data_IF_586315511052
#
_entry.id   IF_586315511052
#
_cell.length_a   1.000
_cell.length_b   1.000
_cell.length_c   1.000
_cell.angle_alpha   90.00
_cell.angle_beta   90.00
_cell.angle_gamma   90.00
#
_symmetry.space_group_name_H-M   'P 1'
#
loop_
_entity.id
_entity.type
_entity.pdbx_description
1 polymer ?
#
# COMPACT_ATOMS: atom_id res chain seq x y z
N UNK A 1 -10.96 -7.28 -1.31
CA UNK A 1 -10.16 -7.89 -2.07
C UNK A 1 -10.59 -7.63 -3.22
N UNK A 2 -10.17 -7.72 -4.48
CA UNK A 2 -10.36 -7.21 -5.57
C UNK A 2 -11.06 -8.38 -6.40
N UNK A 3 -12.48 -8.50 -6.99
CA UNK A 3 -13.21 -9.28 -7.48
C UNK A 3 -12.45 -10.35 -8.08
N UNK A 4 -12.46 -11.33 -8.19
CA UNK A 4 -12.27 -12.16 -9.58
C UNK A 4 -13.59 -12.44 -10.30
N UNK A 5 -13.81 -11.69 -11.34
CA UNK A 5 -14.74 -11.64 -12.27
C UNK A 5 -15.10 -13.29 -12.80
N UNK A 6 -16.12 -14.01 -12.32
CA UNK A 6 -16.67 -14.73 -12.78
C UNK A 6 -16.93 -15.23 -14.40
N UNK A 7 -16.58 -15.56 -15.19
CA UNK A 7 -17.34 -15.48 -16.50
C UNK A 7 -19.23 -15.61 -16.59
N UNK A 8 -19.43 -15.45 -15.93
CA UNK A 8 -21.17 -15.19 -15.37
C UNK A 8 -21.74 -13.96 -14.94
N UNK A 9 -20.40 -12.71 -14.70
CA UNK A 9 -20.35 -11.49 -14.22
C UNK A 9 -20.20 -10.63 -15.56
N UNK A 10 -18.76 -10.98 -15.93
CA UNK A 10 -18.48 -10.00 -17.47
C UNK A 10 -20.01 -10.63 -18.16
N UNK A 11 -20.16 -9.12 -18.04
CA UNK A 11 -20.77 -8.58 -18.89
C UNK A 11 -21.07 -9.33 -20.49
N UNK A 12 -22.01 -9.27 -21.92
CA UNK A 12 -21.65 -10.15 -22.77
C UNK A 12 -20.20 -9.47 -23.42
N UNK A 13 -20.07 -8.62 -23.55
CA UNK A 13 -18.85 -7.76 -24.39
C UNK A 13 -17.22 -8.01 -23.82
N UNK A 14 -17.12 -8.45 -22.49
CA UNK A 14 -16.73 -8.60 -21.57
C UNK A 14 -16.27 -10.25 -21.65
N UNK A 15 -17.14 -11.14 -21.90
CA UNK A 15 -16.87 -12.68 -21.81
C UNK A 15 -15.84 -13.02 -22.54
N UNK A 16 -15.41 -13.01 -23.67
CA UNK A 16 -14.32 -13.58 -24.22
C UNK A 16 -12.88 -12.97 -23.87
N UNK A 17 -13.05 -12.05 -22.37
CA UNK A 17 -11.55 -11.41 -21.87
C UNK A 17 -11.49 -12.17 -20.60
N UNK A 18 -12.39 -12.71 -20.36
CA UNK A 18 -11.94 -13.16 -18.86
C UNK A 18 -10.35 -14.46 -18.82
N UNK A 19 -9.89 -14.82 -17.61
CA UNK A 19 -8.49 -15.16 -17.86
C UNK A 19 -8.81 -17.00 -18.05
N UNK A 20 -9.94 -17.91 -18.25
CA UNK A 20 -10.10 -18.99 -18.96
C UNK A 20 -10.15 -18.84 -21.04
N UNK A 21 -10.65 -17.88 -21.02
CA UNK A 21 -11.22 -17.64 -22.53
C UNK A 21 -9.95 -16.81 -23.19
N UNK A 22 -9.18 -16.23 -22.19
CA UNK A 22 -7.66 -15.93 -22.92
C UNK A 22 -6.65 -17.18 -22.90
N UNK A 23 -6.58 -17.85 -21.92
CA UNK A 23 -5.98 -18.95 -22.38
C UNK A 23 -6.49 -19.95 -23.26
N UNK A 24 -8.05 -19.92 -23.25
CA UNK A 24 -8.05 -20.76 -25.13
C UNK A 24 -7.83 -20.38 -25.95
N UNK A 25 -7.89 -19.03 -26.08
CA UNK A 25 -7.18 -18.09 -27.24
C UNK A 25 -6.08 -18.45 -27.43
N UNK A 26 -5.17 -18.91 -26.85
CA UNK A 26 -4.15 -19.16 -27.20
C UNK A 26 -3.76 -20.63 -28.18
N UNK A 27 -5.09 -21.51 -28.33
CA UNK A 27 -4.83 -22.55 -28.88
C UNK A 27 -4.42 -21.90 -30.61
N UNK A 28 -3.64 -23.67 -31.09
CA UNK A 28 -3.47 -23.18 -32.61
C UNK A 28 -5.06 -22.67 -33.02
N UNK A 29 -4.44 -21.58 -34.36
CA UNK A 29 -5.81 -21.28 -35.43
C UNK A 29 -6.42 -22.60 -35.75
N UNK A 30 -7.25 -22.91 -36.66
CA UNK A 30 -7.56 -23.52 -37.38
C UNK A 30 -6.72 -24.17 -38.88
N UNK A 31 -6.04 -23.37 -39.21
CA UNK A 31 -5.48 -23.93 -40.41
C UNK A 31 -3.79 -23.64 -40.28
N UNK A 32 -3.45 -23.62 -38.61
CA UNK A 32 -2.20 -24.29 -38.52
C UNK A 32 -1.73 -25.42 -38.70
N UNK A 33 -1.70 -25.89 -39.74
CA UNK A 33 -1.46 -27.31 -39.70
C UNK A 33 -0.34 -27.93 -39.53
N UNK A 34 1.16 -27.22 -38.78
CA UNK A 34 2.44 -28.15 -38.75
C UNK A 34 1.95 -28.54 -37.97
N UNK A 35 2.86 -30.22 -38.33
CA UNK A 35 3.49 -30.73 -36.78
C UNK A 35 4.19 -30.31 -35.59
N UNK A 36 3.53 -30.46 -34.55
CA UNK A 36 3.44 -29.76 -33.24
C UNK A 36 3.14 -28.42 -33.25
N UNK A 37 1.99 -27.66 -34.06
CA UNK A 37 1.17 -26.39 -33.72
C UNK A 37 0.73 -26.50 -32.18
N UNK A 38 0.30 -28.00 -31.98
CA UNK A 38 -0.69 -27.83 -30.39
C UNK A 38 0.29 -28.13 -29.14
N UNK A 39 1.44 -28.48 -29.31
CA UNK A 39 2.70 -28.47 -28.76
C UNK A 39 3.77 -26.95 -28.45
N UNK A 40 3.51 -26.55 -29.23
CA UNK A 40 3.86 -24.93 -29.18
C UNK A 40 3.02 -24.00 -28.70
N UNK A 41 2.01 -24.32 -29.15
CA UNK A 41 0.51 -23.12 -28.62
C UNK A 41 0.71 -23.77 -26.65
N UNK A 42 0.53 -25.16 -26.43
CA UNK A 42 0.40 -25.27 -25.09
C UNK A 42 1.63 -24.82 -24.07
N UNK A 43 2.55 -24.71 -24.67
CA UNK A 43 3.91 -24.21 -23.91
C UNK A 43 4.17 -22.70 -23.89
N UNK A 44 3.40 -22.08 -25.15
CA UNK A 44 3.20 -20.49 -24.57
C UNK A 44 1.69 -20.50 -23.77
N UNK A 45 0.59 -20.98 -23.63
CA UNK A 45 -0.26 -20.73 -22.59
C UNK A 45 0.57 -21.25 -21.29
N UNK A 46 1.49 -22.41 -21.09
CA UNK A 46 2.09 -22.72 -19.67
C UNK A 46 2.79 -22.16 -19.45
N UNK A 47 3.12 -20.92 -20.10
CA UNK A 47 4.13 -19.91 -19.55
C UNK A 47 3.73 -18.80 -19.08
N UNK A 48 2.63 -18.24 -19.59
CA UNK A 48 1.54 -17.13 -19.25
C UNK A 48 0.89 -17.58 -17.79
N UNK A 49 0.49 -18.95 -17.53
CA UNK A 49 -0.35 -19.55 -16.71
C UNK A 49 0.65 -19.75 -15.41
N UNK A 50 1.54 -20.14 -15.60
CA UNK A 50 2.42 -20.14 -14.68
C UNK A 50 3.21 -18.85 -14.13
N UNK A 51 3.09 -18.09 -14.55
CA UNK A 51 3.63 -16.64 -14.56
C UNK A 51 2.74 -16.21 -13.15
N UNK A 52 1.19 -16.18 -13.61
CA UNK A 52 0.56 -15.80 -12.84
C UNK A 52 0.35 -16.64 -11.50
N UNK A 53 0.57 -17.77 -11.50
CA UNK A 53 0.31 -18.82 -10.33
C UNK A 53 1.39 -18.56 -9.76
N UNK A 54 2.85 -18.42 -10.22
CA UNK A 54 4.56 -17.94 -9.17
C UNK A 54 4.29 -16.43 -9.08
N UNK A 55 3.15 -15.86 -9.42
CA UNK A 55 3.14 -14.15 -9.06
C UNK A 55 2.24 -14.23 -7.57
N UNK A 56 1.31 -14.92 -7.80
CA UNK A 56 0.37 -15.27 -6.72
C UNK A 56 1.07 -15.67 -5.66
N UNK A 57 1.68 -16.82 -5.58
CA UNK A 57 2.44 -17.48 -4.52
C UNK A 57 3.39 -16.29 -4.20
N UNK A 58 4.21 -15.58 -5.02
CA UNK A 58 5.73 -14.97 -4.17
C UNK A 58 4.63 -13.93 -3.53
N UNK A 59 3.34 -13.36 -4.00
CA UNK A 59 2.74 -12.34 -3.20
C UNK A 59 2.27 -13.12 -1.99
N UNK A 60 1.72 -14.32 -1.82
CA UNK A 60 1.02 -14.55 -0.36
C UNK A 60 2.98 -15.02 0.40
N UNK A 61 3.39 -15.20 -0.40
CA UNK A 61 4.73 -15.57 0.70
C UNK A 61 5.63 -13.79 0.96
N UNK A 62 5.63 -12.96 0.57
CA UNK A 62 5.54 -11.47 1.00
C UNK A 62 4.54 -11.28 2.02
N UNK A 63 3.03 -10.99 1.56
CA UNK A 63 2.60 -10.62 2.83
C UNK A 63 2.74 -11.83 4.27
N UNK A 64 3.00 -12.84 4.08
CA UNK A 64 3.55 -13.41 5.34
C UNK A 64 4.55 -12.95 5.89
N UNK A 65 6.00 -12.51 5.43
CA UNK A 65 6.94 -12.03 5.62
C UNK A 65 6.82 -10.24 5.88
N UNK A 66 6.16 -9.95 5.36
CA UNK A 66 5.46 -8.39 5.78
C UNK A 66 5.01 -8.55 7.29
N UNK A 67 3.76 -9.69 7.37
CA UNK A 67 3.36 -9.16 8.48
C UNK A 67 4.06 -9.77 9.83
N UNK A 68 5.16 -10.36 9.87
CA UNK A 68 6.17 -10.89 10.73
C UNK A 68 6.68 -9.52 10.51
N UNK A 69 7.29 -8.37 9.74
CA UNK A 69 7.91 -7.43 10.50
C UNK A 69 7.15 -7.10 10.73
N UNK A 70 6.18 -6.04 10.67
CA UNK A 70 4.65 -5.18 10.77
C UNK A 70 4.44 -5.95 12.64
N UNK A 71 4.36 -7.06 12.88
CA UNK A 71 3.85 -7.49 14.38
C UNK A 71 5.22 -7.10 15.35
N UNK A 72 6.61 -7.14 14.75
CA UNK A 72 7.72 -6.65 15.42
C UNK A 72 7.79 -5.28 15.66
N UNK A 73 7.36 -4.34 14.43
CA UNK A 73 7.10 -2.76 14.58
C UNK A 73 6.17 -2.06 15.41
N UNK A 74 5.56 -2.95 15.55
CA UNK A 74 4.11 -3.13 16.20
C UNK A 74 4.39 -3.31 18.02
N UNK A 75 5.48 -4.18 18.12
CA UNK A 75 5.92 -4.56 19.68
C UNK A 75 6.82 -3.44 19.85
N UNK A 76 7.84 -2.83 19.04
CA UNK A 76 8.51 -1.94 19.22
C UNK A 76 8.29 -0.96 19.17
N UNK A 77 7.15 -0.33 19.19
CA UNK A 77 6.64 0.99 19.47
C UNK A 77 5.68 1.25 20.37
N UNK A 78 5.42 0.01 21.16
CA UNK A 78 4.83 0.00 22.45
C UNK A 78 3.31 0.89 22.35
N UNK A 79 3.13 1.66 23.56
CA UNK A 79 2.16 2.51 23.51
C UNK A 79 2.40 3.75 22.44
N UNK A 80 3.20 4.09 21.94
CA UNK A 80 3.18 4.94 20.75
C UNK A 80 2.13 5.35 19.45
N UNK A 81 2.32 6.24 19.32
CA UNK A 81 0.97 6.19 18.12
C UNK A 81 1.71 6.10 16.68
N UNK A 82 3.02 6.10 16.34
CA UNK A 82 3.94 6.29 15.16
C UNK A 82 4.62 4.66 14.82
N UNK A 83 4.09 3.87 13.63
CA UNK A 83 4.89 2.94 13.31
C UNK A 83 5.97 3.33 12.22
N UNK A 84 6.77 2.54 12.83
CA UNK A 84 8.02 2.74 11.58
C UNK A 84 8.43 1.51 11.15
N UNK A 85 8.34 1.82 9.68
CA UNK A 85 8.86 0.58 9.04
C UNK A 85 10.50 0.44 7.91
N UNK A 86 10.73 -0.25 7.82
CA UNK A 86 12.21 -0.54 7.08
C UNK A 86 11.93 -0.08 5.87
N UNK A 87 11.16 -0.44 5.41
CA UNK A 87 10.35 -0.08 3.95
C UNK A 87 9.18 -0.07 3.58
N UNK A 88 8.60 0.63 2.38
CA UNK A 88 7.77 0.78 1.84
C UNK A 88 7.06 -0.94 1.77
N UNK A 89 5.91 -1.30 2.42
CA UNK A 89 5.53 -2.47 2.32
C UNK A 89 4.10 -2.60 3.24
N UNK A 90 3.52 -3.44 2.85
CA UNK A 90 1.99 -3.48 3.28
C UNK A 90 1.75 -4.26 4.60
N UNK A 91 1.37 -3.17 5.32
CA UNK A 91 0.93 -3.08 6.60
C UNK A 91 -0.02 -3.15 7.47
N UNK A 92 -1.21 -2.99 6.87
CA UNK A 92 -2.15 -2.40 7.47
C UNK A 92 -3.23 -3.50 7.94
N UNK A 93 -3.72 -4.73 7.03
CA UNK A 93 -4.06 -5.79 7.27
C UNK A 93 -3.67 -6.15 8.92
N UNK A 94 -2.10 -6.07 9.19
CA UNK A 94 -1.85 -6.55 10.10
C UNK A 94 -1.77 -6.07 11.23
N UNK A 95 -2.02 -4.36 11.38
CA UNK A 95 -2.31 -3.29 12.48
C UNK A 95 -3.46 -3.54 12.68
N UNK A 96 -4.42 -4.26 11.66
CA UNK A 96 -6.18 -4.22 12.09
C UNK A 96 -6.09 -5.84 13.03
N UNK A 97 -5.28 -6.49 12.18
CA UNK A 97 -5.34 -7.93 13.13
C UNK A 97 -4.66 -7.69 14.28
N UNK A 98 -3.81 -7.16 14.35
CA UNK A 98 -3.23 -7.15 16.04
C UNK A 98 -4.05 -6.01 17.05
N UNK A 99 -5.23 -5.42 16.49
CA UNK A 99 -5.90 -4.32 17.53
C UNK A 99 -4.88 -3.05 17.96
N UNK A 100 -4.16 -3.11 16.88
CA UNK A 100 -2.82 -1.97 17.00
C UNK A 100 -3.44 -0.86 16.93
N UNK A 101 -4.77 -0.26 17.13
CA UNK A 101 -5.37 0.92 16.99
C UNK A 101 -4.90 2.66 17.30
N UNK A 102 -3.85 2.59 18.90
CA UNK A 102 -3.65 3.21 18.83
C UNK A 102 -2.55 4.23 17.70
N UNK A 103 -2.24 2.91 17.01
CA UNK A 103 -1.17 3.53 15.40
C UNK A 103 -2.20 4.54 14.45
N UNK A 104 -1.49 6.31 14.66
CA UNK A 104 -2.21 6.59 13.89
C UNK A 104 -1.25 7.06 12.33
N UNK A 105 -0.31 6.76 13.07
CA UNK A 105 0.99 7.39 11.51
C UNK A 105 2.07 6.43 11.50
N UNK A 106 2.08 5.95 10.12
CA UNK A 106 3.62 5.20 9.61
C UNK A 106 4.86 6.11 9.20
N UNK A 107 5.96 5.70 9.54
CA UNK A 107 7.00 6.40 8.46
C UNK A 107 7.99 5.13 8.09
N UNK A 108 8.44 5.15 6.77
CA UNK A 108 9.18 4.44 6.16
C UNK A 108 9.75 4.74 5.14
N UNK A 109 11.52 4.63 4.79
CA UNK A 109 11.94 4.88 3.51
C UNK A 109 11.52 4.51 2.37
N UNK A 110 11.68 5.81 1.44
CA UNK A 110 11.07 5.42 0.36
C UNK A 110 12.04 6.25 -0.59
N UNK A 111 13.08 5.45 -1.01
CA UNK A 111 14.55 5.71 -1.82
C UNK A 111 15.22 6.44 -1.58
N UNK A 112 15.46 8.04 -1.54
CA UNK A 112 16.85 8.82 -0.79
C UNK A 112 15.57 9.15 0.17
N UNK A 113 14.06 9.47 0.28
CA UNK A 113 13.67 10.51 1.05
C UNK A 113 13.21 9.36 2.23
N UNK A 114 12.28 9.99 3.10
CA UNK A 114 10.91 9.68 4.30
C UNK A 114 9.68 9.86 3.81
N UNK A 115 8.98 9.03 4.29
CA UNK A 115 7.57 8.91 4.11
C UNK A 115 7.23 9.02 5.36
N UNK A 116 5.88 9.66 5.51
CA UNK A 116 4.82 9.81 6.84
C UNK A 116 3.82 9.56 6.62
N UNK A 117 2.97 8.85 6.39
CA UNK A 117 1.51 8.41 5.66
C UNK A 117 0.46 8.21 7.30
N UNK A 118 -0.76 8.42 7.30
CA UNK A 118 -2.16 8.05 7.73
C UNK A 118 -2.04 6.82 7.63
N UNK A 119 -2.97 6.35 8.97
CA UNK A 119 -3.29 4.78 8.94
C UNK A 119 -4.57 5.39 8.69
N UNK A 120 -5.46 4.47 7.77
CA UNK A 120 -6.78 4.29 7.70
C UNK A 120 -7.84 3.61 8.85
N UNK A 121 -8.76 4.00 8.77
CA UNK A 121 -9.88 3.65 9.86
C UNK A 121 -10.37 2.04 9.31
N UNK A 122 -10.22 2.27 8.07
CA UNK A 122 -10.96 0.64 7.16
C UNK A 122 -10.16 0.48 6.09
N UNK A 123 -9.93 -0.62 5.47
CA UNK A 123 -9.47 -1.06 4.08
C UNK A 123 -9.94 -0.63 3.16
N UNK A 124 -11.43 -0.26 3.10
CA UNK A 124 -12.55 0.42 1.70
C UNK A 124 -12.31 1.74 2.13
N UNK A 125 -12.25 2.30 3.50
CA UNK A 125 -12.36 4.00 3.62
C UNK A 125 -10.58 4.75 2.70
N UNK A 126 -11.24 6.21 3.14
CA UNK A 126 -10.26 6.74 2.92
C UNK A 126 -10.09 7.94 4.02
N UNK A 127 -11.11 7.49 5.14
CA UNK A 127 -10.55 8.15 6.62
C UNK A 127 -9.41 7.54 7.10
N UNK A 128 -8.72 8.58 7.88
CA UNK A 128 -7.60 8.53 8.62
C UNK A 128 -7.98 8.63 10.20
N UNK A 129 -7.22 7.81 10.84
CA UNK A 129 -7.21 7.42 12.04
C UNK A 129 -6.79 8.67 12.84
N UNK A 130 -5.87 9.68 12.17
CA UNK A 130 -5.57 11.32 12.45
C UNK A 130 -5.24 11.88 10.83
N UNK A 131 -5.44 13.27 10.46
CA UNK A 131 -4.73 14.32 9.41
C UNK A 131 -3.63 14.24 10.40
N UNK A 132 -2.44 14.86 9.33
CA UNK A 132 -1.42 15.69 9.32
C UNK A 132 -1.67 17.10 9.55
N UNK A 133 -0.98 18.53 10.36
CA UNK A 133 -1.49 18.93 10.62
C UNK A 133 -1.97 20.00 9.61
N UNK A 134 -3.43 20.77 9.49
CA UNK A 134 -3.94 21.81 8.76
C UNK A 134 -3.05 22.43 8.22
N UNK A 135 -2.42 23.32 9.05
CA UNK A 135 -1.37 24.41 8.33
C UNK A 135 -0.10 23.70 7.88
N UNK A 136 0.29 22.57 7.35
CA UNK A 136 0.97 22.26 6.27
C UNK A 136 0.37 21.90 4.80
N UNK A 137 -1.09 21.64 5.16
CA UNK A 137 -1.75 21.16 3.72
C UNK A 137 -1.14 21.87 2.55
N UNK A 138 -0.67 20.87 1.83
CA UNK A 138 -0.26 21.78 0.25
C UNK A 138 0.96 22.53 0.15
N UNK A 139 1.83 22.44 1.42
CA UNK A 139 2.94 22.97 1.61
C UNK A 139 4.37 22.31 1.22
N UNK A 140 5.48 22.77 0.33
CA UNK A 140 6.49 21.81 0.31
C UNK A 140 7.66 22.94 0.55
N UNK A 141 8.82 22.39 0.79
CA UNK A 141 9.84 22.71 0.38
C UNK A 141 10.05 23.91 2.22
N UNK A 142 10.64 24.78 1.87
CA UNK A 142 10.87 26.35 2.85
C UNK A 142 9.60 26.10 2.99
N UNK A 143 8.78 26.39 3.04
CA UNK A 143 7.43 26.56 3.46
C UNK A 143 6.72 25.25 4.61
N UNK A 144 7.23 24.35 4.19
CA UNK A 144 6.66 23.45 4.91
C UNK A 144 7.53 23.54 6.16
N UNK A 145 9.15 23.63 5.89
CA UNK A 145 10.20 23.67 6.87
C UNK A 145 9.57 24.66 8.32
N UNK A 146 9.27 25.79 7.76
CA UNK A 146 8.90 26.99 8.34
C UNK A 146 7.63 26.43 9.34
N UNK A 147 6.85 25.95 8.70
CA UNK A 147 5.24 25.55 9.28
C UNK A 147 5.57 24.88 10.47
N UNK A 148 6.04 23.20 9.70
CA UNK A 148 6.44 22.37 10.62
C UNK A 148 7.42 22.58 12.01
N UNK A 149 8.62 23.74 11.48
CA UNK A 149 9.48 23.76 12.44
C UNK A 149 10.71 22.90 11.90
N UNK A 150 10.25 21.79 11.13
CA UNK A 150 11.25 20.43 10.83
C UNK A 150 12.30 20.66 9.73
N UNK A 151 13.53 21.19 9.61
CA UNK A 151 14.79 20.82 8.60
C UNK A 151 14.43 19.49 7.95
N UNK A 152 14.28 19.65 6.96
CA UNK A 152 14.19 18.49 6.06
C UNK A 152 13.00 18.01 5.28
N UNK A 153 11.67 18.82 6.16
CA UNK A 153 10.86 18.42 5.69
C UNK A 153 10.33 18.67 4.02
N UNK A 154 9.61 18.25 3.48
CA UNK A 154 10.11 18.10 2.00
C UNK A 154 8.44 18.98 1.16
N UNK A 155 7.23 17.77 2.01
CA UNK A 155 5.93 18.19 1.16
C UNK A 155 4.92 17.68 2.01
N UNK A 156 4.07 18.02 2.14
CA UNK A 156 2.64 17.41 3.00
C UNK A 156 1.26 17.84 1.74
N UNK A 157 1.08 16.63 1.33
CA UNK A 157 -0.51 16.57 0.95
C UNK A 157 -1.67 17.44 1.02
N UNK A 158 -2.37 18.09 0.28
CA UNK A 158 -3.57 19.23 0.49
C UNK A 158 -4.53 18.03 1.22
N UNK A 159 -4.71 17.10 0.53
CA UNK A 159 -5.79 15.84 1.27
C UNK A 159 -5.03 15.46 3.14
N UNK A 160 -3.81 15.74 3.42
CA UNK A 160 -3.53 15.60 5.06
C UNK A 160 -2.83 14.54 5.70
N UNK A 161 -3.17 13.42 4.53
CA UNK A 161 -2.60 11.85 4.23
C UNK A 161 -1.34 11.48 4.41
N UNK A 162 -0.60 12.13 3.53
CA UNK A 162 0.86 11.67 3.36
C UNK A 162 2.03 13.26 3.50
N UNK A 163 2.89 13.17 4.10
CA UNK A 163 4.36 13.83 4.12
C UNK A 163 5.60 13.09 3.50
N UNK A 164 5.86 13.97 2.89
CA UNK A 164 7.67 13.42 3.06
C UNK A 164 8.64 14.31 3.50
N UNK A 165 9.83 13.89 4.01
CA UNK A 165 11.11 14.16 4.57
C UNK A 165 12.45 13.80 4.16
N UNK A 166 13.39 14.34 3.97
CA UNK A 166 14.73 14.08 3.60
C UNK A 166 15.15 12.79 4.64
N UNK A 167 15.23 12.58 5.63
CA UNK A 167 15.67 11.35 6.02
C UNK A 167 14.66 11.33 7.13
N UNK A 168 14.98 10.10 8.06
CA UNK A 168 14.62 9.24 8.95
C UNK A 168 14.17 10.20 10.37
N UNK A 169 14.88 11.59 10.83
CA UNK A 169 14.82 11.75 12.33
C UNK A 169 13.81 13.08 11.87
N UNK A 170 13.79 14.05 10.86
CA UNK A 170 12.88 14.54 10.20
C UNK A 170 11.57 14.01 9.81
N UNK A 171 11.25 12.78 9.74
CA UNK A 171 10.35 12.37 9.07
C UNK A 171 9.32 11.45 10.24
N UNK A 172 10.09 11.15 11.40
CA UNK A 172 9.92 10.93 12.81
C UNK A 172 9.71 12.39 13.64
N UNK A 173 10.16 13.44 13.45
CA UNK A 173 9.94 14.76 14.54
C UNK A 173 8.22 15.02 13.76
N UNK A 174 8.47 15.46 12.28
CA UNK A 174 6.80 15.73 11.84
C UNK A 174 6.03 14.97 12.26
N UNK A 175 6.18 12.90 12.55
CA UNK A 175 5.23 12.29 12.93
C UNK A 175 4.73 12.93 14.42
N UNK A 176 5.47 12.94 15.23
CA UNK A 176 5.69 13.41 16.42
C UNK A 176 4.29 14.70 16.56
N UNK A 177 4.98 15.76 15.84
CA UNK A 177 4.26 16.96 15.73
C UNK A 177 2.90 16.66 15.55
N UNK A 178 2.82 15.59 14.26
CA UNK A 178 1.43 15.30 14.08
C UNK A 178 0.33 14.57 15.02
N UNK A 179 1.09 13.69 15.75
CA UNK A 179 0.77 12.94 16.92
C UNK A 179 0.05 14.12 18.02
N UNK A 180 0.96 14.60 18.40
CA UNK A 180 0.32 16.05 19.36
C UNK A 180 -0.91 16.74 18.78
N UNK A 181 -0.70 17.11 17.74
CA UNK A 181 -2.01 18.16 17.10
C UNK A 181 -3.23 17.33 17.19
N UNK A 182 -3.10 16.04 16.71
CA UNK A 182 -4.24 14.86 16.85
C UNK A 182 -4.73 14.52 18.04
N UNK A 183 -3.79 14.41 19.14
CA UNK A 183 -4.20 14.37 20.43
C UNK A 183 -5.05 15.18 21.40
N UNK A 184 -4.71 16.51 20.66
CA UNK A 184 -5.45 18.14 20.95
C UNK A 184 -6.31 18.41 20.56
N UNK A 185 -6.89 17.91 19.17
CA UNK A 185 -8.04 17.65 18.35
C UNK A 185 -9.31 16.97 19.29
N UNK A 186 -8.58 15.53 19.43
CA UNK A 186 -9.81 15.01 20.25
C UNK A 186 -10.15 15.40 21.84
N UNK A 187 -8.61 16.09 22.04
CA UNK A 187 -9.29 16.26 24.05
C UNK A 187 -10.38 17.67 23.35
N UNK A 188 -10.07 18.37 22.33
CA UNK A 188 -11.25 19.47 22.19
C UNK A 188 -12.31 18.97 21.43
N UNK A 189 -12.63 17.99 20.99
CA UNK A 189 -13.65 17.01 20.73
C UNK A 189 -14.81 16.33 21.96
N UNK A 190 -14.53 16.41 22.91
CA UNK A 190 -14.68 15.80 23.91
C UNK A 190 -15.48 17.21 24.94
#
# INVERSE_FOLDING_TARGET
>A
MPGCASAASAGPLLSGMVLPDLIESLKPVFDDTASGAEDRAFQTALTIARAFVEARSARSAAKLRAEAIVLEAIAKAGDNCILELPMGMPFRPTVVKAGADHLWFVISPRGSDWVIGGIRKSEDGFEQRADLPASWAGLTGMALEEASGVKGALFCHNGRFIAAAANRDAALALARIAVKEAELAEAGSV
#
